data_IF_324783047172
#
_entry.id   IF_324783047172
#
_cell.length_a   1.000
_cell.length_b   1.000
_cell.length_c   1.000
_cell.angle_alpha   90.00
_cell.angle_beta   90.00
_cell.angle_gamma   90.00
#
_symmetry.space_group_name_H-M   'P 1'
#
loop_
_entity.id
_entity.type
_entity.pdbx_description
1 polymer ?
#
# COMPACT_ATOMS: atom_id res chain seq x y z
N UNK A 1 -17.51 -1.95 -14.82
CA UNK A 1 -16.30 -1.00 -15.58
C UNK A 1 -16.10 -2.49 -16.73
N UNK A 2 -16.34 -3.67 -16.28
CA UNK A 2 -15.79 -4.40 -17.78
C UNK A 2 -14.31 -4.66 -17.72
N UNK A 3 -13.50 -4.26 -16.41
CA UNK A 3 -11.91 -4.14 -16.71
C UNK A 3 -11.81 -5.86 -16.83
N UNK A 4 -10.43 -5.60 -18.41
CA UNK A 4 -10.17 -6.60 -18.35
C UNK A 4 -8.38 -6.77 -17.12
N UNK A 5 -8.75 -8.29 -16.47
CA UNK A 5 -7.68 -8.56 -15.98
C UNK A 5 -6.47 -8.24 -16.26
N UNK A 6 -6.05 -8.40 -17.65
CA UNK A 6 -5.01 -8.61 -18.46
C UNK A 6 -4.87 -10.38 -18.12
N UNK A 7 -3.72 -10.86 -19.08
CA UNK A 7 -3.23 -12.46 -19.48
C UNK A 7 -3.38 -13.05 -17.88
N UNK A 8 -3.19 -13.94 -18.07
CA UNK A 8 -3.26 -15.15 -16.48
C UNK A 8 -1.19 -15.25 -16.45
N UNK A 9 -0.78 -15.27 -15.68
CA UNK A 9 0.65 -15.83 -15.31
C UNK A 9 0.81 -17.20 -15.10
N UNK A 10 1.31 -17.90 -16.05
CA UNK A 10 1.90 -19.03 -15.61
C UNK A 10 3.31 -19.18 -15.54
N UNK A 11 3.96 -18.55 -15.05
CA UNK A 11 5.24 -18.39 -14.31
C UNK A 11 5.06 -18.15 -13.30
N UNK A 12 5.98 -19.47 -12.15
CA UNK A 12 6.43 -18.45 -10.79
C UNK A 12 6.59 -17.32 -10.56
N UNK A 13 6.05 -16.11 -10.31
CA UNK A 13 6.26 -15.10 -9.19
C UNK A 13 7.85 -14.49 -8.80
N UNK A 14 8.45 -15.46 -7.26
CA UNK A 14 9.24 -15.49 -7.06
C UNK A 14 10.77 -15.58 -8.32
N UNK A 15 10.38 -15.99 -9.26
CA UNK A 15 11.68 -16.65 -9.94
C UNK A 15 11.71 -15.86 -11.23
N UNK A 16 11.00 -15.05 -11.41
CA UNK A 16 10.70 -14.27 -12.49
C UNK A 16 12.59 -13.50 -13.19
N UNK A 17 12.93 -13.15 -13.92
CA UNK A 17 13.26 -12.22 -14.55
C UNK A 17 13.23 -10.69 -14.14
N UNK A 18 14.17 -9.46 -13.79
CA UNK A 18 13.94 -8.61 -13.59
C UNK A 18 13.19 -7.78 -13.98
N UNK A 19 13.20 -8.33 -15.68
CA UNK A 19 12.73 -7.07 -16.75
C UNK A 19 11.35 -8.12 -17.24
N UNK A 20 10.93 -8.94 -16.57
CA UNK A 20 9.47 -9.14 -16.79
C UNK A 20 8.72 -8.63 -15.16
N UNK A 21 9.41 -8.92 -14.01
CA UNK A 21 8.80 -8.82 -12.92
C UNK A 21 7.84 -7.16 -12.55
N UNK A 22 9.26 -5.87 -13.32
CA UNK A 22 8.91 -4.81 -13.52
C UNK A 22 7.05 -4.34 -14.25
N UNK A 23 7.22 -5.46 -14.98
CA UNK A 23 5.57 -5.30 -15.89
C UNK A 23 4.55 -5.73 -14.99
N UNK A 24 4.94 -6.50 -14.30
CA UNK A 24 3.71 -7.40 -13.27
C UNK A 24 3.14 -5.77 -12.26
N UNK A 25 1.93 -5.82 -12.18
CA UNK A 25 1.57 -4.67 -11.43
C UNK A 25 1.44 -5.63 -9.67
N UNK A 26 1.96 -4.78 -8.60
CA UNK A 26 2.53 -4.89 -7.33
C UNK A 26 1.55 -4.55 -6.04
N UNK A 27 1.18 -4.91 -5.06
CA UNK A 27 0.56 -4.53 -4.12
C UNK A 27 1.29 -3.38 -3.50
N UNK A 28 0.73 -2.56 -2.38
CA UNK A 28 1.06 -1.29 -1.92
C UNK A 28 2.91 -1.83 -1.10
N UNK A 29 3.73 -1.23 -0.98
CA UNK A 29 4.78 -1.92 0.25
C UNK A 29 4.46 -1.40 1.32
N UNK A 30 3.73 -0.04 1.69
CA UNK A 30 3.86 0.18 3.03
C UNK A 30 2.30 0.65 3.09
N UNK A 31 2.08 0.96 4.54
CA UNK A 31 0.38 1.06 4.84
C UNK A 31 0.56 2.74 4.16
N UNK A 32 1.58 3.12 4.64
CA UNK A 32 1.24 4.76 4.42
C UNK A 32 1.09 4.76 2.70
N UNK A 33 1.72 3.95 1.45
CA UNK A 33 1.08 3.94 0.05
C UNK A 33 -0.04 3.86 0.34
N UNK A 34 -0.70 2.62 0.87
CA UNK A 34 -1.75 1.89 0.71
C UNK A 34 -2.94 2.96 1.00
N UNK A 35 -2.71 3.73 2.50
CA UNK A 35 -4.00 5.11 2.49
C UNK A 35 -3.46 6.28 1.91
N UNK A 36 -2.74 5.88 0.83
CA UNK A 36 -2.19 6.96 -0.18
C UNK A 36 -3.25 6.62 -1.48
N UNK A 37 -2.91 5.51 -1.95
CA UNK A 37 -3.75 5.04 -2.46
C UNK A 37 -5.39 4.76 -2.16
N UNK A 38 -5.97 5.06 -1.16
CA UNK A 38 -7.54 4.85 -1.10
C UNK A 38 -7.68 6.41 -0.66
N UNK A 39 -7.42 7.13 -0.79
CA UNK A 39 -7.13 8.31 -0.32
C UNK A 39 -7.38 9.18 -1.95
N UNK A 40 -6.52 8.45 -2.97
CA UNK A 40 -6.68 8.96 -4.40
C UNK A 40 -7.68 8.10 -5.26
N UNK A 41 -8.06 7.29 -4.53
CA UNK A 41 -8.98 6.16 -5.97
C UNK A 41 -9.71 5.71 -4.93
N UNK A 42 -10.91 6.55 -3.76
CA UNK A 42 -11.86 5.66 -3.29
C UNK A 42 -13.48 5.57 -4.29
N UNK A 43 -13.52 6.47 -4.86
CA UNK A 43 -14.60 6.43 -6.07
C UNK A 43 -15.77 4.98 -6.10
N UNK A 44 -14.77 3.95 -6.31
CA UNK A 44 -15.38 2.82 -6.38
C UNK A 44 -16.23 2.32 -4.93
N UNK A 45 -15.89 2.79 -3.93
CA UNK A 45 -16.14 2.62 -2.34
C UNK A 45 -17.60 3.55 -2.54
N UNK A 46 -17.16 4.60 -2.54
CA UNK A 46 -18.38 5.92 -2.50
C UNK A 46 -19.59 6.05 -2.88
N UNK A 47 -19.80 4.86 -4.36
CA UNK A 47 -20.57 5.00 -5.43
C UNK A 47 -21.58 3.77 -4.69
N UNK A 48 -22.74 4.44 -5.03
CA UNK A 48 -24.15 4.16 -3.64
C UNK A 48 -24.18 4.45 -2.51
N UNK A 49 -23.37 5.05 -2.14
CA UNK A 49 -23.44 5.83 -0.57
C UNK A 49 -22.94 4.34 0.53
N UNK A 50 -22.20 3.45 0.09
CA UNK A 50 -21.83 2.40 0.54
C UNK A 50 -20.70 3.21 1.78
N UNK A 51 -20.34 3.79 1.87
CA UNK A 51 -19.30 4.50 2.13
C UNK A 51 -19.10 6.00 1.79
N UNK A 52 -19.15 6.81 3.01
CA UNK A 52 -19.18 8.32 3.05
C UNK A 52 -17.55 8.71 2.86
N UNK A 53 -17.40 9.95 2.40
CA UNK A 53 -16.06 10.39 2.01
C UNK A 53 -15.65 10.74 3.88
N UNK A 54 -16.41 11.34 4.71
CA UNK A 54 -16.09 11.54 5.97
C UNK A 54 -15.39 10.09 6.86
N UNK A 55 -16.08 9.05 6.04
CA UNK A 55 -15.77 7.83 7.26
C UNK A 55 -14.54 7.32 7.23
N UNK A 56 -14.08 7.42 5.12
CA UNK A 56 -13.02 7.04 5.08
C UNK A 56 -12.02 8.16 5.17
N UNK A 57 -12.02 9.13 5.69
CA UNK A 57 -11.20 10.22 5.81
C UNK A 57 -11.08 10.10 6.99
N UNK A 58 -11.73 9.84 8.00
CA UNK A 58 -11.54 9.53 9.46
C UNK A 58 -10.62 8.25 9.97
N UNK A 59 -10.66 7.56 8.98
CA UNK A 59 -10.38 6.10 9.08
C UNK A 59 -8.52 6.05 8.30
N UNK A 60 -8.19 7.14 7.73
CA UNK A 60 -7.52 7.57 7.16
C UNK A 60 -6.04 8.29 8.07
N UNK A 61 -6.94 8.93 8.89
CA UNK A 61 -6.41 9.91 9.99
C UNK A 61 -6.24 9.07 11.11
N UNK A 62 -7.03 7.88 11.33
CA UNK A 62 -7.04 6.68 12.44
C UNK A 62 -5.68 6.35 12.21
N UNK A 63 -5.50 6.01 11.33
CA UNK A 63 -4.34 4.97 10.67
C UNK A 63 -2.87 5.78 10.01
N UNK A 64 -3.22 6.99 10.09
CA UNK A 64 -1.91 7.96 10.19
C UNK A 64 -1.70 8.41 11.19
N UNK A 65 -2.11 7.65 12.12
CA UNK A 65 -1.67 8.23 13.77
C UNK A 65 -0.29 7.11 14.23
N UNK A 66 -1.13 6.20 13.03
CA UNK A 66 -0.48 4.96 13.90
C UNK A 66 0.97 4.67 12.47
N UNK A 67 0.84 5.21 11.51
CA UNK A 67 2.18 4.91 10.56
C UNK A 67 3.30 6.15 11.13
N UNK A 68 2.52 7.51 11.23
CA UNK A 68 3.50 8.22 12.48
C UNK A 68 4.39 7.89 13.69
N UNK A 69 3.25 7.31 14.58
CA UNK A 69 3.85 6.96 15.76
C UNK A 69 5.26 5.84 15.41
N UNK A 70 4.95 4.59 13.97
CA UNK A 70 6.01 3.76 13.73
C UNK A 70 7.21 4.39 13.60
N UNK A 71 6.86 5.03 12.34
CA UNK A 71 8.48 6.12 11.85
C UNK A 71 8.92 7.19 12.59
N UNK A 72 8.66 7.70 13.90
CA UNK A 72 9.32 8.43 14.88
C UNK A 72 9.72 7.87 15.63
N UNK A 73 9.07 6.20 15.99
CA UNK A 73 10.04 5.04 17.14
C UNK A 73 11.31 4.80 16.35
N UNK A 74 12.63 4.37 16.57
CA UNK A 74 13.36 4.34 16.69
C UNK A 74 13.13 2.49 16.42
N UNK A 75 13.84 1.65 15.86
CA UNK A 75 13.68 0.41 16.04
C UNK A 75 14.67 -0.36 16.04
N UNK A 76 14.72 -1.09 16.83
CA UNK A 76 16.08 -2.00 17.58
C UNK A 76 17.12 -2.07 16.47
N UNK A 77 16.69 -2.75 15.35
CA UNK A 77 17.54 -3.18 14.12
C UNK A 77 18.60 -1.90 13.71
N UNK A 78 17.96 -0.12 13.97
CA UNK A 78 18.91 0.69 13.63
C UNK A 78 19.28 0.81 14.75
N UNK A 79 20.13 0.16 15.96
CA UNK A 79 20.86 0.73 17.05
C UNK A 79 21.82 -0.43 16.10
N UNK A 80 21.71 -2.13 16.06
CA UNK A 80 22.19 -2.57 15.12
C UNK A 80 23.39 -2.25 14.27
N UNK A 81 22.46 -1.74 13.17
CA UNK A 81 22.55 -1.17 12.27
C UNK A 81 23.91 -0.18 12.39
N UNK A 82 23.53 1.56 13.10
CA UNK A 82 24.53 2.40 13.43
C UNK A 82 25.10 2.83 14.96
N UNK A 83 24.53 1.88 15.92
CA UNK A 83 25.21 2.67 17.10
C UNK A 83 26.57 2.38 17.34
N UNK A 84 27.67 2.32 16.70
CA UNK A 84 29.23 1.74 16.27
C UNK A 84 29.25 2.08 15.02
N UNK A 85 28.98 3.09 14.91
CA UNK A 85 29.18 3.90 13.16
C UNK A 85 30.26 5.14 13.01
#
# INVERSE_FOLDING_TARGET
NKIHPGDPADKNLYDLPPEEDVQIPTVCASLEQALEALDADREFLTRGGVFSNDMIDAYIELKWAEVTRLRMTTHPIEFDMYYSL
#
